data_IF_792365917683
#
_entry.id   IF_792365917683
#
_cell.length_a   1.000
_cell.length_b   1.000
_cell.length_c   1.000
_cell.angle_alpha   90.00
_cell.angle_beta   90.00
_cell.angle_gamma   90.00
#
_symmetry.space_group_name_H-M   'P 1'
#
loop_
_entity.id
_entity.type
_entity.pdbx_description
1 polymer ?
#
# COMPACT_ATOMS: atom_id res chain seq x y z
N UNK A 1 1.72 7.64 19.49
CA UNK A 1 0.98 6.40 20.46
C UNK A 1 2.01 5.12 21.05
N UNK A 2 3.23 4.79 20.48
CA UNK A 2 4.08 3.85 21.34
C UNK A 2 4.78 4.73 22.33
N UNK A 3 5.43 6.28 21.58
CA UNK A 3 6.08 6.88 22.41
C UNK A 3 4.80 7.35 23.89
N UNK A 4 3.67 7.29 23.05
CA UNK A 4 3.04 7.98 24.25
C UNK A 4 2.00 6.86 25.62
N UNK A 5 2.69 5.53 25.17
CA UNK A 5 2.53 4.09 26.17
C UNK A 5 0.86 3.91 26.11
N UNK A 6 0.27 4.40 24.46
CA UNK A 6 -0.91 4.07 24.02
C UNK A 6 -1.36 2.71 23.74
N UNK A 7 -0.15 1.99 22.98
CA UNK A 7 0.17 0.71 22.58
C UNK A 7 1.93 0.85 22.95
N UNK A 8 2.24 -0.79 23.16
CA UNK A 8 3.21 -1.31 23.21
C UNK A 8 4.56 -1.54 22.59
N UNK A 9 5.68 -0.52 22.46
CA UNK A 9 6.39 -1.03 21.44
C UNK A 9 7.10 -2.06 20.72
N UNK A 10 6.88 -3.33 21.83
CA UNK A 10 6.79 -4.60 21.33
C UNK A 10 5.87 -5.25 20.46
N UNK A 11 4.43 -4.56 20.33
CA UNK A 11 2.97 -4.59 19.33
C UNK A 11 3.44 -4.05 17.60
N UNK A 12 4.41 -2.91 18.04
CA UNK A 12 4.71 -2.46 16.40
C UNK A 12 5.98 -2.96 16.01
N UNK A 13 6.91 -3.61 17.26
CA UNK A 13 8.24 -4.36 16.32
C UNK A 13 7.25 -5.81 15.65
N UNK A 14 6.55 -6.36 16.56
CA UNK A 14 6.19 -7.95 16.14
C UNK A 14 4.87 -7.66 14.76
N UNK A 15 4.54 -6.69 14.51
CA UNK A 15 3.50 -6.03 13.54
C UNK A 15 4.09 -6.07 12.66
N UNK A 16 3.90 -6.76 11.13
CA UNK A 16 4.33 -6.99 9.59
C UNK A 16 3.29 -6.74 8.43
N UNK A 17 3.15 -5.61 7.73
CA UNK A 17 2.00 -5.73 6.73
C UNK A 17 2.07 -7.30 5.91
N UNK A 18 1.15 -7.83 5.61
CA UNK A 18 1.27 -9.15 4.49
C UNK A 18 0.93 -8.60 3.24
N UNK A 19 1.52 -7.91 2.89
CA UNK A 19 1.81 -7.23 1.29
C UNK A 19 2.97 -6.94 1.15
N UNK A 20 3.25 -7.81 -0.07
CA UNK A 20 4.41 -7.64 -0.99
C UNK A 20 3.97 -6.95 -2.45
N UNK A 21 4.71 -5.77 -2.62
CA UNK A 21 4.51 -5.10 -3.86
C UNK A 21 5.93 -5.76 -4.73
N UNK A 22 5.35 -6.87 -5.82
CA UNK A 22 6.38 -7.77 -6.73
C UNK A 22 6.81 -6.91 -7.45
N UNK A 23 7.81 -6.59 -8.19
CA UNK A 23 8.22 -5.86 -9.19
C UNK A 23 8.10 -6.80 -10.96
N UNK A 24 8.38 -6.14 -12.08
CA UNK A 24 7.56 -6.87 -12.93
C UNK A 24 8.64 -8.04 -13.46
N UNK A 25 10.25 -8.09 -13.23
CA UNK A 25 11.23 -8.77 -13.62
C UNK A 25 10.89 -10.05 -12.65
N UNK A 26 10.64 -9.84 -10.60
CA UNK A 26 10.13 -10.83 -10.12
C UNK A 26 8.64 -11.64 -10.57
N UNK A 27 7.95 -11.08 -11.14
CA UNK A 27 6.98 -11.87 -11.95
C UNK A 27 6.69 -12.63 -13.06
N UNK A 28 7.50 -11.96 -14.00
CA UNK A 28 8.08 -12.18 -14.79
C UNK A 28 8.81 -13.93 -14.72
N UNK A 29 9.66 -13.96 -13.87
CA UNK A 29 10.65 -14.83 -13.56
C UNK A 29 9.48 -15.98 -12.55
N UNK A 30 8.49 -15.54 -11.89
CA UNK A 30 7.71 -16.63 -10.82
C UNK A 30 7.11 -17.33 -12.42
N UNK A 31 6.00 -16.46 -13.09
CA UNK A 31 5.45 -17.04 -13.94
C UNK A 31 6.35 -17.81 -15.31
N UNK A 32 7.65 -17.55 -16.02
CA UNK A 32 8.42 -18.05 -16.70
C UNK A 32 8.60 -19.82 -15.79
N UNK A 33 9.00 -19.49 -14.14
CA UNK A 33 9.22 -20.97 -13.25
C UNK A 33 8.14 -21.60 -13.36
N UNK A 34 6.84 -21.29 -13.13
CA UNK A 34 5.56 -21.92 -13.50
C UNK A 34 5.35 -22.82 -14.93
N UNK A 35 5.61 -21.88 -15.63
CA UNK A 35 5.74 -23.05 -17.14
C UNK A 35 4.08 -22.81 -17.56
N UNK A 36 2.91 -22.69 -17.30
CA UNK A 36 1.51 -23.00 -17.54
C UNK A 36 1.03 -21.82 -18.57
N UNK A 37 1.58 -20.74 -18.19
CA UNK A 37 0.86 -19.83 -19.08
C UNK A 37 2.26 -18.88 -20.28
N UNK A 38 2.56 -18.21 -21.13
CA UNK A 38 2.69 -17.54 -21.88
C UNK A 38 2.47 -15.86 -21.57
N UNK A 39 3.20 -14.95 -21.34
CA UNK A 39 2.90 -14.03 -20.94
C UNK A 39 2.68 -12.64 -22.24
N UNK A 40 1.58 -12.39 -22.64
CA UNK A 40 1.42 -11.76 -23.96
C UNK A 40 1.51 -10.34 -23.50
N UNK A 41 1.27 -9.75 -22.53
CA UNK A 41 1.68 -8.10 -22.05
C UNK A 41 2.06 -8.28 -20.76
N UNK A 42 2.94 -7.10 -20.17
CA UNK A 42 3.45 -7.15 -19.19
C UNK A 42 3.94 -5.58 -19.05
N UNK A 43 3.65 -4.81 -17.90
CA UNK A 43 3.76 -3.52 -17.85
C UNK A 43 3.11 -2.63 -16.86
N UNK A 44 3.88 -1.53 -16.57
CA UNK A 44 3.22 -0.46 -15.07
C UNK A 44 2.76 0.14 -15.85
N UNK A 45 1.55 0.29 -14.87
CA UNK A 45 0.88 1.91 -15.05
C UNK A 45 0.58 2.73 -14.00
N UNK A 46 0.98 3.89 -14.32
CA UNK A 46 0.13 4.72 -12.89
C UNK A 46 -1.25 5.68 -12.73
N UNK A 47 -2.01 4.50 -11.76
CA UNK A 47 -3.14 4.97 -11.97
C UNK A 47 -3.58 6.44 -11.73
N UNK A 48 -2.95 7.01 -10.87
CA UNK A 48 -2.69 8.06 -10.77
C UNK A 48 -2.35 9.62 -11.49
N UNK A 49 -1.65 9.23 -12.52
CA UNK A 49 -1.16 10.06 -13.46
C UNK A 49 -1.87 10.82 -14.60
N UNK A 50 -3.19 10.25 -15.10
CA UNK A 50 -4.20 10.33 -15.53
C UNK A 50 -5.17 11.48 -14.96
N UNK A 51 -5.85 11.29 -14.16
CA UNK A 51 -7.37 11.49 -14.13
C UNK A 51 -7.13 12.41 -12.51
N UNK A 52 -6.62 12.84 -11.67
CA UNK A 52 -6.29 13.14 -10.23
C UNK A 52 -5.70 14.29 -10.12
N UNK A 53 -6.27 15.69 -9.88
CA UNK A 53 -5.76 16.56 -9.04
C UNK A 53 -5.29 16.33 -7.76
N UNK A 54 -4.46 16.59 -7.39
CA UNK A 54 -3.23 16.29 -6.66
C UNK A 54 -4.21 15.73 -5.20
N UNK A 55 -3.79 14.56 -5.25
CA UNK A 55 -4.07 13.61 -4.24
C UNK A 55 -4.57 14.21 -3.06
N UNK A 56 -5.83 14.45 -2.27
CA UNK A 56 -6.20 14.93 -1.27
C UNK A 56 -5.68 14.22 -0.23
N UNK A 57 -5.16 14.62 0.56
CA UNK A 57 -4.31 13.78 1.74
C UNK A 57 -5.59 12.66 2.36
N UNK A 58 -6.23 13.46 2.60
CA UNK A 58 -7.42 13.02 3.17
C UNK A 58 -8.06 11.67 2.45
N UNK A 59 -8.46 11.54 1.17
CA UNK A 59 -8.36 10.80 0.49
C UNK A 59 -8.02 9.56 0.56
N UNK A 60 -6.48 10.01 0.19
CA UNK A 60 -5.14 9.20 0.51
C UNK A 60 -5.62 7.76 1.84
N UNK A 61 -5.62 8.71 2.87
CA UNK A 61 -5.59 8.12 3.86
C UNK A 61 -7.11 7.11 4.22
N UNK A 62 -7.97 7.84 3.70
CA UNK A 62 -9.05 7.00 3.65
C UNK A 62 -9.04 5.81 2.79
N UNK A 63 -8.40 5.38 1.65
CA UNK A 63 -7.91 4.28 0.89
C UNK A 63 -7.15 3.35 1.35
N UNK A 64 -5.95 3.74 2.35
CA UNK A 64 -4.92 3.18 3.60
C UNK A 64 -5.66 2.34 4.41
N UNK A 65 -6.98 3.14 4.99
CA UNK A 65 -8.12 3.02 6.09
C UNK A 65 -8.67 1.78 5.81
N UNK A 66 -9.42 1.99 4.32
CA UNK A 66 -10.57 1.04 4.17
C UNK A 66 -9.56 -0.53 3.89
N UNK A 67 -8.46 -0.26 3.09
CA UNK A 67 -7.12 -1.75 2.79
C UNK A 67 -7.13 -2.65 4.16
N UNK A 68 -6.60 -1.34 5.20
CA UNK A 68 -5.46 -1.92 6.24
C UNK A 68 -5.91 -2.21 7.55
N UNK A 69 -7.02 -1.39 8.09
CA UNK A 69 -7.80 -1.54 9.16
C UNK A 69 -8.20 -2.81 9.71
N UNK A 70 -8.64 -3.91 8.85
CA UNK A 70 -8.90 -5.07 9.16
C UNK A 70 -7.70 -5.99 9.87
N UNK A 71 -6.30 -5.21 9.50
CA UNK A 71 -5.12 -6.45 9.78
C UNK A 71 -4.87 -5.57 10.84
N UNK A 72 -4.93 -3.98 10.75
CA UNK A 72 -4.00 -3.27 11.64
C UNK A 72 -5.07 -3.70 13.19
N UNK A 73 -6.54 -3.87 13.16
CA UNK A 73 -7.35 -3.75 14.30
C UNK A 73 -7.14 -5.24 15.15
N UNK A 74 -7.05 -6.34 13.92
CA UNK A 74 -6.97 -7.64 14.72
C UNK A 74 -5.09 -7.42 15.41
N UNK A 75 -4.50 -6.93 15.04
CA UNK A 75 -3.14 -6.71 16.08
C UNK A 75 -3.27 -5.69 17.31
N UNK A 76 -4.05 -4.67 16.98
CA UNK A 76 -3.96 -3.22 17.94
C UNK A 76 -4.99 -3.47 19.21
N UNK A 77 -6.41 -4.22 18.53
CA UNK A 77 -7.17 -3.96 18.93
C UNK A 77 -8.07 -3.01 18.17
N UNK A 78 -9.28 -2.56 18.52
CA UNK A 78 -10.46 -1.87 17.71
C UNK A 78 -10.14 0.00 18.23
N UNK A 79 -9.79 -0.15 19.38
CA UNK A 79 -10.54 1.01 20.24
C UNK A 79 -8.76 1.87 19.54
N UNK A 80 -8.16 1.84 18.74
CA UNK A 80 -6.90 2.61 18.66
C UNK A 80 -7.38 3.09 17.62
N UNK A 81 -7.99 2.81 16.54
CA UNK A 81 -7.91 2.10 14.86
C UNK A 81 -8.72 4.28 14.95
N UNK A 82 -9.28 4.69 15.08
CA UNK A 82 -10.18 5.85 14.62
C UNK A 82 -8.95 7.03 14.83
N UNK A 83 -8.43 6.80 16.30
CA UNK A 83 -7.16 7.97 16.98
C UNK A 83 -6.09 7.77 15.76
N UNK A 84 -5.38 6.44 15.30
CA UNK A 84 -4.82 6.03 14.55
C UNK A 84 -4.92 6.45 13.21
N UNK A 85 -6.29 6.41 12.52
CA UNK A 85 -5.60 7.06 11.17
C UNK A 85 -6.15 8.66 10.83
N UNK A 86 -6.65 8.99 12.00
CA UNK A 86 -6.30 11.00 12.29
C UNK A 86 -5.25 11.27 12.73
N UNK A 87 -4.73 10.33 12.93
CA UNK A 87 -2.39 10.69 13.61
C UNK A 87 -2.36 10.65 11.85
N UNK A 88 -2.54 9.49 10.92
CA UNK A 88 -2.18 9.05 9.77
C UNK A 88 -2.24 10.19 9.34
N UNK A 89 -3.59 10.51 9.44
CA UNK A 89 -4.39 12.07 8.28
C UNK A 89 -3.34 13.29 8.10
N UNK A 90 -2.93 13.67 9.64
CA UNK A 90 -2.51 14.91 9.95
C UNK A 90 -0.99 15.03 9.29
N UNK A 91 -0.50 13.61 9.73
CA UNK A 91 0.91 13.22 9.35
C UNK A 91 0.87 13.13 7.38
N UNK A 92 0.16 12.58 6.99
CA UNK A 92 -0.04 12.94 5.68
C UNK A 92 -0.10 14.60 4.81
N UNK A 93 -0.72 14.83 5.87
CA UNK A 93 -0.54 16.43 5.42
C UNK A 93 0.44 17.54 5.55
N UNK A 94 1.14 17.02 6.89
CA UNK A 94 2.10 17.34 6.71
C UNK A 94 3.45 17.06 5.74
N UNK A 95 3.53 15.95 5.28
CA UNK A 95 4.40 15.63 4.07
C UNK A 95 3.84 15.43 2.69
N UNK A 96 2.67 16.69 2.77
CA UNK A 96 2.02 15.84 1.38
C UNK A 96 2.91 16.32 -0.19
N UNK A 97 3.61 17.10 0.06
CA UNK A 97 4.88 16.99 -1.21
C UNK A 97 5.30 16.00 -1.08
N UNK A 98 5.57 14.88 -0.21
CA UNK A 98 5.93 13.28 -1.07
C UNK A 98 4.92 12.32 -1.72
N UNK A 99 3.77 12.98 -1.42
CA UNK A 99 2.23 12.75 -2.54
C UNK A 99 2.72 13.35 -4.22
N UNK A 100 3.41 14.27 -3.96
CA UNK A 100 3.72 15.26 -5.51
C UNK A 100 4.94 14.85 -6.03
N UNK A 101 5.56 13.96 -5.25
CA UNK A 101 6.72 13.16 -5.84
C UNK A 101 7.14 12.14 -6.50
N UNK A 102 7.51 12.06 -8.13
CA UNK A 102 7.16 10.73 -9.03
C UNK A 102 7.43 10.05 -8.17
N UNK A 103 8.41 9.78 -7.36
CA UNK A 103 9.14 8.58 -7.12
C UNK A 103 8.20 7.68 -6.50
N UNK A 104 7.12 8.51 -5.69
CA UNK A 104 6.27 7.70 -4.59
C UNK A 104 5.34 8.04 -5.30
N UNK A 105 5.45 7.45 -6.89
CA UNK A 105 3.77 7.01 -7.74
C UNK A 105 3.54 5.62 -7.63
N UNK A 106 1.92 5.76 -7.34
CA UNK A 106 1.48 4.56 -6.85
C UNK A 106 1.82 3.41 -8.39
N UNK A 107 2.62 2.56 -8.57
CA UNK A 107 3.02 1.74 -9.62
C UNK A 107 2.02 0.69 -9.30
N UNK A 108 1.02 -0.01 -10.46
CA UNK A 108 0.95 -0.69 -11.04
C UNK A 108 1.10 -1.52 -11.97
N UNK A 109 0.98 -3.09 -11.63
CA UNK A 109 1.32 -4.05 -12.61
C UNK A 109 0.17 -4.49 -13.02
N UNK A 110 0.13 -4.22 -14.51
CA UNK A 110 -0.31 -4.95 -15.49
C UNK A 110 -0.44 -6.26 -16.14
N UNK A 111 -1.01 -7.58 -16.15
CA UNK A 111 -0.44 -8.87 -16.77
C UNK A 111 -1.54 -8.94 -17.55
N UNK A 112 -1.02 -9.49 -18.71
CA UNK A 112 -1.82 -10.38 -19.89
C UNK A 112 -1.58 -11.84 -19.75
N UNK A 113 -2.12 -12.91 -19.57
CA UNK A 113 -1.55 -14.22 -19.52
C UNK A 113 -2.80 -14.76 -20.66
N UNK A 114 -1.61 -15.89 -21.13
CA UNK A 114 -2.65 -17.22 -21.95
C UNK A 114 -2.01 -18.27 -21.44
N UNK A 115 -2.91 -19.61 -20.60
CA UNK A 115 -2.83 -20.32 -21.08
C UNK A 115 -2.57 -21.37 -21.81
N UNK A 116 -1.26 -22.04 -21.96
CA UNK A 116 -0.33 -23.21 -22.52
C UNK A 116 -1.38 -24.12 -22.47
#
# INVERSE_FOLDING_TARGET
MAKEEIISESQVDSFNFPVYAASAKEMKGIIERNGCFSIERLETTNPLSEAFVQPDTRVVTLHLRAGLEGIISKHFGNKIIDELFDRFDKKSEENSYLLNNPSYSLNQLFLVLIRK
#
